data_IF_646866178759
#
_entry.id   IF_646866178759
#
_cell.length_a   1.000
_cell.length_b   1.000
_cell.length_c   1.000
_cell.angle_alpha   90.00
_cell.angle_beta   90.00
_cell.angle_gamma   90.00
#
_symmetry.space_group_name_H-M   'P 1'
#
loop_
_entity.id
_entity.type
_entity.pdbx_description
1 polymer ?
#
# COMPACT_ATOMS: atom_id res chain seq x y z
N UNK A 1 -29.61 34.38 28.22
CA UNK A 1 -28.24 34.06 28.21
C UNK A 1 -28.23 33.03 27.34
N UNK A 2 -27.76 32.64 26.43
CA UNK A 2 -28.29 31.12 25.62
C UNK A 2 -27.52 30.67 24.20
N UNK A 3 -26.81 31.03 24.70
CA UNK A 3 -25.05 30.34 24.07
C UNK A 3 -24.77 29.29 24.22
N UNK A 4 -24.86 27.64 23.35
CA UNK A 4 -24.80 26.70 24.08
C UNK A 4 -23.65 26.47 23.88
N UNK A 5 -23.11 25.84 25.42
CA UNK A 5 -21.77 25.42 26.14
C UNK A 5 -21.26 27.18 26.53
N UNK A 6 -21.57 28.03 26.30
CA UNK A 6 -20.62 29.35 26.59
C UNK A 6 -20.04 29.75 25.90
N UNK A 7 -20.03 29.53 24.68
CA UNK A 7 -19.03 30.14 23.21
C UNK A 7 -20.15 30.27 22.17
N UNK A 8 -19.39 31.51 21.68
CA UNK A 8 -19.90 32.06 21.20
C UNK A 8 -19.89 32.26 19.70
N UNK A 9 -20.91 31.98 18.49
CA UNK A 9 -20.51 31.12 17.35
C UNK A 9 -19.49 31.61 16.48
N UNK A 10 -19.24 33.30 16.58
CA UNK A 10 -18.05 32.76 15.95
C UNK A 10 -16.60 32.33 16.28
N UNK A 11 -16.41 32.47 18.03
CA UNK A 11 -15.23 31.53 18.36
C UNK A 11 -15.08 30.36 17.97
N UNK A 12 -16.76 29.86 18.06
CA UNK A 12 -16.75 28.40 17.59
C UNK A 12 -15.88 27.58 15.97
N UNK A 13 -16.51 28.86 15.31
CA UNK A 13 -16.07 29.11 13.94
C UNK A 13 -14.48 28.88 13.89
N UNK A 14 -13.48 29.58 14.53
CA UNK A 14 -12.37 29.66 14.81
C UNK A 14 -11.64 28.57 15.13
N UNK A 15 -12.13 27.76 16.16
CA UNK A 15 -11.68 27.09 16.83
C UNK A 15 -12.08 25.48 16.41
N UNK A 16 -13.26 25.54 15.30
CA UNK A 16 -13.38 24.30 14.85
C UNK A 16 -12.09 24.52 13.47
N UNK A 17 -11.79 25.61 12.65
CA UNK A 17 -11.35 25.47 11.87
C UNK A 17 -9.46 25.13 11.97
N UNK A 18 -8.92 25.71 13.47
CA UNK A 18 -8.06 25.74 13.99
C UNK A 18 -8.05 23.62 14.42
N UNK A 19 -9.70 23.27 14.89
CA UNK A 19 -9.27 21.44 14.84
C UNK A 19 -9.10 21.11 13.59
N UNK A 20 -9.51 21.59 13.03
CA UNK A 20 -9.74 20.83 11.51
C UNK A 20 -7.98 20.54 10.68
N UNK A 21 -7.83 22.24 11.12
CA UNK A 21 -6.25 22.41 10.29
C UNK A 21 -5.03 21.51 11.41
N UNK A 22 -5.24 21.33 12.84
CA UNK A 22 -4.70 20.44 13.31
C UNK A 22 -4.91 18.94 12.97
N UNK A 23 -5.88 18.38 12.79
CA UNK A 23 -5.85 16.74 12.13
C UNK A 23 -5.52 16.58 10.92
N UNK A 24 -5.50 17.85 10.37
CA UNK A 24 -4.53 17.64 8.99
C UNK A 24 -3.48 17.94 8.90
N UNK A 25 -2.33 18.25 9.67
CA UNK A 25 -1.28 18.55 10.23
C UNK A 25 -1.04 17.14 10.65
N UNK A 26 -1.82 16.89 11.78
CA UNK A 26 -1.04 15.34 12.46
C UNK A 26 -1.21 14.53 11.07
N UNK A 27 -2.31 14.45 10.43
CA UNK A 27 -2.36 13.59 8.86
C UNK A 27 -0.98 13.39 8.53
N UNK A 28 -0.62 14.70 8.30
CA UNK A 28 0.27 14.86 7.28
C UNK A 28 1.76 14.83 7.58
N UNK A 29 2.09 14.72 9.42
CA UNK A 29 3.22 14.46 10.26
C UNK A 29 3.10 13.15 10.33
N UNK A 30 2.42 12.53 10.62
CA UNK A 30 2.17 10.92 10.50
C UNK A 30 2.84 9.86 9.31
N UNK A 31 1.85 11.11 8.49
CA UNK A 31 2.69 10.07 7.16
C UNK A 31 4.23 10.66 6.68
N UNK A 32 4.13 11.72 6.93
CA UNK A 32 5.86 11.80 6.53
C UNK A 32 6.58 11.10 7.61
N UNK A 33 6.40 10.94 8.76
CA UNK A 33 7.19 10.14 9.59
C UNK A 33 7.07 9.49 9.21
N UNK A 34 6.12 8.51 9.28
CA UNK A 34 5.62 6.86 9.02
C UNK A 34 7.34 6.70 7.79
N UNK A 35 6.94 7.90 6.98
CA UNK A 35 7.59 7.21 5.45
C UNK A 35 9.09 7.57 5.78
N UNK A 36 9.84 8.19 6.16
CA UNK A 36 10.67 8.95 6.84
C UNK A 36 11.27 7.90 8.08
N UNK A 37 10.52 7.52 9.02
CA UNK A 37 11.08 6.48 9.73
C UNK A 37 11.73 5.52 8.93
N UNK A 38 10.72 4.90 8.04
CA UNK A 38 10.42 3.45 7.59
C UNK A 38 11.69 3.79 6.88
N UNK A 39 12.37 5.26 6.36
CA UNK A 39 13.64 5.26 5.44
C UNK A 39 14.83 4.97 6.41
N UNK A 40 14.78 5.22 7.87
CA UNK A 40 15.93 5.20 9.14
C UNK A 40 16.00 4.08 9.46
N UNK A 41 14.65 3.56 9.54
CA UNK A 41 15.17 2.39 10.66
C UNK A 41 15.01 0.97 8.98
N UNK A 42 16.67 0.72 9.67
CA UNK A 42 17.38 -0.76 9.92
C UNK A 42 18.59 -0.52 8.96
N UNK A 43 19.78 -0.39 9.99
CA UNK A 43 20.90 -0.85 9.63
C UNK A 43 21.87 -1.89 10.16
N UNK A 44 21.07 -2.86 10.92
CA UNK A 44 21.73 -3.81 11.60
C UNK A 44 21.43 -5.08 11.24
N UNK A 45 20.33 -5.68 10.24
CA UNK A 45 20.22 -7.05 10.18
C UNK A 45 20.98 -7.99 8.41
N UNK A 46 21.71 -8.63 8.70
CA UNK A 46 22.16 -9.43 7.72
C UNK A 46 21.48 -10.01 6.67
N UNK A 47 20.57 -9.52 6.15
CA UNK A 47 19.45 -9.88 5.09
C UNK A 47 19.88 -11.09 4.28
N UNK A 48 19.79 -12.62 4.26
CA UNK A 48 19.92 -13.67 3.49
C UNK A 48 19.87 -13.24 1.61
N UNK A 49 20.53 -13.48 0.33
CA UNK A 49 20.43 -12.97 -0.83
C UNK A 49 18.72 -13.54 -0.82
N UNK A 50 18.14 -12.30 -1.52
CA UNK A 50 17.06 -12.41 -1.32
C UNK A 50 16.55 -13.39 -2.69
N UNK A 51 15.39 -13.89 -2.91
CA UNK A 51 15.39 -14.79 -4.22
C UNK A 51 14.92 -13.72 -4.98
N UNK A 52 14.85 -14.33 -6.61
CA UNK A 52 14.28 -13.68 -7.28
C UNK A 52 12.87 -13.06 -7.44
N UNK A 53 12.03 -14.02 -7.09
CA UNK A 53 10.81 -13.91 -6.69
C UNK A 53 10.70 -13.01 -5.60
N UNK A 54 11.50 -12.70 -4.50
CA UNK A 54 11.53 -11.62 -3.49
C UNK A 54 11.62 -10.20 -4.10
N UNK A 55 12.92 -10.44 -4.68
CA UNK A 55 13.02 -9.20 -5.74
C UNK A 55 11.96 -8.23 -6.65
N UNK A 56 11.12 -9.21 -7.39
CA UNK A 56 9.93 -9.30 -7.88
C UNK A 56 9.04 -8.57 -7.47
N UNK A 57 8.90 -9.16 -6.15
CA UNK A 57 7.41 -8.60 -5.24
C UNK A 57 7.95 -7.38 -4.56
N UNK A 58 9.57 -7.11 -4.10
CA UNK A 58 9.82 -5.87 -4.27
C UNK A 58 9.93 -4.57 -5.18
N UNK A 59 9.93 -4.96 -6.23
CA UNK A 59 10.05 -4.33 -7.30
C UNK A 59 8.53 -3.90 -7.60
N UNK A 60 7.29 -4.33 -7.49
CA UNK A 60 5.84 -4.77 -8.24
C UNK A 60 5.14 -4.76 -7.04
N UNK A 61 5.03 -5.47 -6.20
CA UNK A 61 3.97 -6.55 -5.60
C UNK A 61 3.93 -8.05 -6.10
N UNK A 62 2.72 -9.01 -5.37
CA UNK A 62 2.60 -9.96 -6.05
C UNK A 62 1.79 -10.13 -7.14
N UNK A 63 1.68 -9.13 -8.11
CA UNK A 63 1.67 -9.63 -9.38
C UNK A 63 2.91 -9.43 -10.11
N UNK A 64 3.90 -8.68 -9.79
CA UNK A 64 4.95 -8.93 -10.38
C UNK A 64 6.07 -10.06 -10.17
N UNK A 65 6.01 -10.52 -8.78
CA UNK A 65 6.22 -11.70 -8.37
C UNK A 65 5.87 -12.81 -9.00
N UNK A 66 4.49 -12.71 -9.70
CA UNK A 66 3.92 -13.88 -10.46
C UNK A 66 4.41 -13.63 -11.78
N UNK A 67 4.37 -12.66 -12.64
CA UNK A 67 4.90 -11.85 -13.66
C UNK A 67 6.48 -12.86 -13.62
N UNK A 68 7.18 -12.51 -12.71
CA UNK A 68 8.71 -13.01 -12.76
C UNK A 68 8.29 -14.68 -12.95
N UNK A 69 7.93 -15.21 -12.16
CA UNK A 69 7.69 -16.78 -11.85
C UNK A 69 6.97 -17.73 -13.06
N UNK A 70 5.64 -16.49 -14.11
CA UNK A 70 5.24 -16.92 -15.04
C UNK A 70 6.84 -16.82 -16.44
N UNK A 71 7.42 -15.57 -16.39
CA UNK A 71 8.68 -15.43 -17.19
C UNK A 71 9.47 -16.89 -16.88
N UNK A 72 10.01 -17.27 -15.79
CA UNK A 72 11.19 -18.17 -15.43
C UNK A 72 10.48 -19.03 -16.02
N UNK A 73 9.25 -19.77 -15.80
CA UNK A 73 8.43 -20.65 -15.96
C UNK A 73 8.74 -21.27 -18.04
N UNK A 74 8.12 -19.81 -18.24
CA UNK A 74 7.74 -19.84 -20.26
C UNK A 74 9.82 -19.94 -20.75
N UNK A 75 10.54 -19.31 -19.95
CA UNK A 75 11.96 -19.41 -20.48
C UNK A 75 12.32 -21.04 -20.03
N UNK A 76 12.27 -21.72 -19.16
CA UNK A 76 12.41 -23.06 -19.18
C UNK A 76 11.54 -24.08 -19.93
N UNK A 77 10.86 -23.60 -20.61
CA UNK A 77 9.55 -24.76 -21.73
C UNK A 77 8.83 -25.01 -20.72
N UNK A 78 8.50 -24.88 -19.30
CA UNK A 78 7.50 -25.04 -18.39
C UNK A 78 6.59 -24.61 -18.71
N UNK A 79 5.75 -23.62 -19.24
CA UNK A 79 4.87 -23.36 -20.50
C UNK A 79 5.25 -22.61 -21.33
N UNK A 80 3.98 -22.72 -21.99
CA UNK A 80 3.74 -21.92 -23.33
C UNK A 80 2.43 -21.09 -23.38
N UNK A 81 2.61 -20.35 -24.16
CA UNK A 81 1.47 -19.07 -24.71
C UNK A 81 1.11 -19.07 -25.87
N UNK A 82 -0.49 -19.52 -25.91
CA UNK A 82 -0.79 -18.92 -27.40
C UNK A 82 -1.31 -18.50 -27.85
N UNK A 83 -1.26 -18.05 -29.05
CA UNK A 83 -1.90 -16.66 -29.62
C UNK A 83 -3.00 -15.51 -29.09
N UNK A 84 -3.48 -16.61 -28.58
CA UNK A 84 -4.66 -16.16 -27.66
C UNK A 84 -4.66 -15.43 -26.33
N UNK A 85 -3.04 -15.12 -25.73
CA UNK A 85 -2.38 -14.98 -24.88
C UNK A 85 -2.89 -15.52 -23.63
N UNK A 86 -3.42 -17.11 -23.82
CA UNK A 86 -3.05 -17.98 -22.89
C UNK A 86 -1.96 -19.04 -22.88
N UNK A 87 -2.07 -19.47 -21.36
CA UNK A 87 -0.90 -19.99 -20.91
C UNK A 87 -1.61 -21.63 -20.14
N UNK A 88 -0.91 -22.14 -20.87
CA UNK A 88 -1.11 -23.56 -20.51
C UNK A 88 0.41 -24.49 -20.36
N UNK A 89 0.58 -25.85 -19.50
CA UNK A 89 1.47 -26.25 -19.13
C UNK A 89 2.23 -26.93 -20.41
N UNK A 90 3.77 -26.88 -19.98
CA UNK A 90 4.31 -27.55 -20.62
C UNK A 90 5.31 -28.15 -20.31
N UNK A 91 6.10 -29.19 -20.84
CA UNK A 91 7.35 -29.59 -20.17
C UNK A 91 6.90 -30.04 -18.75
N UNK A 92 8.13 -30.69 -17.99
CA UNK A 92 8.15 -31.12 -16.21
C UNK A 92 7.85 -30.09 -15.46
N UNK A 93 6.72 -30.58 -14.53
CA UNK A 93 6.51 -29.47 -12.90
C UNK A 93 7.59 -29.16 -12.48
N UNK A 94 7.23 -27.68 -12.36
CA UNK A 94 8.45 -27.19 -11.33
C UNK A 94 8.91 -27.75 -9.72
N UNK A 95 9.92 -27.31 -9.26
CA UNK A 95 10.76 -27.87 -8.02
C UNK A 95 10.42 -26.72 -7.00
N UNK A 96 9.81 -25.09 -7.17
CA UNK A 96 9.65 -23.63 -6.68
C UNK A 96 8.13 -23.51 -6.28
N UNK A 97 7.63 -23.22 -4.92
CA UNK A 97 6.54 -23.66 -4.55
C UNK A 97 5.69 -22.70 -5.19
N UNK A 98 6.47 -21.42 -5.66
CA UNK A 98 5.39 -20.58 -6.28
C UNK A 98 5.10 -20.39 -7.51
N UNK A 99 6.12 -21.10 -8.45
CA UNK A 99 6.35 -21.51 -9.61
C UNK A 99 5.39 -22.42 -9.94
N UNK A 100 5.16 -23.59 -8.66
CA UNK A 100 4.13 -25.06 -8.48
C UNK A 100 2.81 -24.02 -8.67
N UNK A 101 2.29 -23.68 -8.13
CA UNK A 101 0.90 -23.10 -7.79
C UNK A 101 0.67 -22.14 -9.16
N UNK A 102 1.76 -21.33 -10.05
CA UNK A 102 1.36 -20.60 -10.80
C UNK A 102 1.13 -22.32 -12.20
N UNK A 103 1.83 -22.82 -12.32
CA UNK A 103 1.96 -24.27 -13.28
C UNK A 103 0.25 -24.81 -13.04
N UNK A 104 0.50 -25.37 -11.89
CA UNK A 104 -1.27 -26.24 -11.97
C UNK A 104 -2.39 -25.67 -12.11
N UNK A 105 -2.24 -23.92 -12.12
CA UNK A 105 -3.12 -23.10 -12.66
C UNK A 105 -3.45 -23.05 -14.04
N UNK A 106 -2.29 -23.19 -14.56
CA UNK A 106 -1.71 -23.24 -16.00
C UNK A 106 -2.76 -23.90 -16.99
N UNK A 107 -4.27 -23.70 -17.06
CA UNK A 107 -4.81 -24.54 -17.87
C UNK A 107 -5.46 -23.73 -18.93
N UNK A 108 -4.72 -23.59 -19.70
CA UNK A 108 -5.36 -22.45 -20.74
C UNK A 108 -5.96 -21.18 -20.23
N UNK A 109 -5.30 -20.39 -19.04
CA UNK A 109 -5.83 -19.76 -18.08
C UNK A 109 -5.35 -18.16 -18.58
N UNK A 110 -5.81 -17.07 -18.54
CA UNK A 110 -5.14 -15.87 -19.05
C UNK A 110 -3.89 -15.48 -18.02
N UNK A 111 -2.93 -14.36 -18.03
CA UNK A 111 -2.12 -14.23 -17.14
C UNK A 111 -3.16 -12.91 -15.94
N UNK A 112 -3.90 -12.84 -16.15
CA UNK A 112 -5.04 -11.94 -15.22
C UNK A 112 -5.35 -13.24 -13.98
N UNK A 113 -6.04 -13.60 -14.61
CA UNK A 113 -6.34 -15.07 -13.85
C UNK A 113 -5.53 -15.81 -12.75
N UNK A 114 -4.31 -16.32 -13.36
CA UNK A 114 -2.57 -16.90 -12.89
C UNK A 114 -2.29 -15.52 -11.77
N UNK A 115 -2.36 -14.39 -12.56
CA UNK A 115 -2.15 -13.05 -11.34
C UNK A 115 -2.95 -13.73 -10.00
N UNK A 116 -4.65 -13.86 -10.23
CA UNK A 116 -5.24 -13.44 -9.25
C UNK A 116 -5.51 -15.00 -8.45
N UNK A 117 -5.08 -15.85 -8.65
CA UNK A 117 -4.98 -17.28 -8.01
C UNK A 117 -3.34 -17.40 -7.29
N UNK A 118 -2.52 -16.73 -7.94
CA UNK A 118 -1.09 -16.69 -7.59
C UNK A 118 -1.07 -15.59 -6.16
N UNK A 119 -1.37 -14.60 -6.28
CA UNK A 119 -1.97 -14.01 -5.20
C UNK A 119 -2.16 -14.72 -3.77
N UNK A 120 -3.40 -15.34 -4.55
CA UNK A 120 -3.70 -15.99 -2.82
C UNK A 120 -3.20 -17.35 -2.48
N UNK A 121 -2.04 -17.74 -3.45
CA UNK A 121 -1.62 -18.86 -2.92
C UNK A 121 -0.80 -18.93 -1.30
N UNK A 122 -1.00 -20.13 -0.96
CA UNK A 122 0.40 -20.72 0.43
C UNK A 122 1.74 -19.61 -0.17
N UNK A 123 1.85 -20.40 -1.39
CA UNK A 123 3.74 -19.77 -1.81
C UNK A 123 3.68 -18.42 -1.70
N UNK A 124 2.94 -17.87 -2.19
CA UNK A 124 2.90 -16.04 -2.02
C UNK A 124 2.84 -15.76 -0.17
N UNK A 125 2.02 -15.80 0.26
CA UNK A 125 1.95 -15.85 1.73
C UNK A 125 2.98 -16.85 2.64
N UNK A 126 4.02 -17.30 2.40
CA UNK A 126 5.35 -17.54 2.75
C UNK A 126 6.78 -16.89 1.72
N UNK A 127 5.99 -16.12 0.83
CA UNK A 127 6.91 -14.90 0.85
C UNK A 127 6.82 -13.95 1.33
N UNK A 128 5.62 -13.56 1.15
CA UNK A 128 4.92 -12.15 2.26
C UNK A 128 5.66 -12.28 3.67
N UNK A 129 5.38 -13.61 4.08
CA UNK A 129 5.69 -13.50 5.50
C UNK A 129 7.59 -13.61 5.67
N UNK A 130 7.80 -13.81 4.89
CA UNK A 130 9.68 -13.64 4.77
C UNK A 130 10.13 -12.25 4.74
N UNK A 131 9.42 -11.96 3.61
CA UNK A 131 9.51 -10.37 3.59
C UNK A 131 9.62 -9.45 4.32
N UNK A 132 8.13 -9.97 5.38
CA UNK A 132 7.90 -9.49 6.79
C UNK A 132 8.69 -9.38 8.25
N UNK A 133 9.24 -10.91 7.97
CA UNK A 133 10.51 -11.42 9.05
C UNK A 133 11.31 -10.32 8.81
N UNK A 134 11.95 -10.23 7.57
CA UNK A 134 13.49 -9.65 7.21
C UNK A 134 13.35 -8.08 7.90
N UNK A 135 11.65 -7.50 8.02
CA UNK A 135 11.99 -5.98 7.12
C UNK A 135 12.02 -5.50 6.43
N UNK A 136 11.59 -5.97 5.30
CA UNK A 136 11.82 -5.52 4.30
C UNK A 136 10.34 -5.05 3.49
N UNK A 137 9.40 -5.39 4.12
CA UNK A 137 7.73 -4.74 4.35
C UNK A 137 7.99 -3.70 5.07
N UNK A 138 6.97 -2.48 4.03
CA UNK A 138 6.84 -1.58 5.19
C UNK A 138 5.65 -1.89 6.23
N UNK A 139 5.98 -1.55 7.37
CA UNK A 139 5.03 -2.32 8.56
C UNK A 139 3.52 -1.74 8.24
N UNK A 140 2.87 -2.49 7.59
CA UNK A 140 1.51 -2.28 6.91
C UNK A 140 0.46 -1.92 8.07
N UNK A 141 1.05 -2.71 9.54
CA UNK A 141 0.12 -2.68 10.52
C UNK A 141 0.05 -1.70 11.00
N UNK A 142 1.36 -0.57 11.22
CA UNK A 142 1.66 0.86 11.59
C UNK A 142 1.42 1.53 10.83
N UNK A 143 1.22 1.83 9.42
CA UNK A 143 0.89 2.70 8.76
C UNK A 143 -1.04 2.35 8.88
N UNK A 144 -1.36 0.96 8.30
CA UNK A 144 -2.55 0.87 8.50
C UNK A 144 -3.38 1.30 9.77
N UNK A 145 -2.89 1.29 10.55
CA UNK A 145 -3.28 1.73 12.42
C UNK A 145 -3.13 3.74 12.46
N UNK A 146 -2.09 3.89 11.46
CA UNK A 146 -2.16 5.61 11.30
C UNK A 146 -3.19 6.05 10.81
N UNK A 147 -3.63 5.07 9.43
CA UNK A 147 -4.43 5.64 8.86
C UNK A 147 -5.99 5.73 9.81
N UNK A 148 -5.85 4.71 10.35
CA UNK A 148 -7.56 4.41 11.20
C UNK A 148 -7.57 5.45 11.88
N UNK A 149 -6.16 5.59 13.38
CA UNK A 149 -6.77 6.92 14.24
C UNK A 149 -6.57 8.00 13.13
N UNK A 150 -6.28 8.36 12.38
CA UNK A 150 -6.54 10.09 11.21
C UNK A 150 -7.65 9.66 11.01
N UNK A 151 -8.63 8.61 10.64
CA UNK A 151 -9.80 8.57 10.06
C UNK A 151 -10.99 8.83 11.11
N UNK A 152 -10.36 8.03 12.15
CA UNK A 152 -11.48 7.98 13.66
C UNK A 152 -11.75 10.10 14.59
N UNK A 153 -10.66 10.42 14.32
CA UNK A 153 -10.25 11.62 14.44
C UNK A 153 -11.34 12.65 13.34
N UNK A 154 -10.80 12.30 12.02
CA UNK A 154 -11.87 13.40 11.35
C UNK A 154 -13.10 13.02 11.25
N UNK A 155 -13.50 11.63 11.58
CA UNK A 155 -15.06 11.52 11.59
C UNK A 155 -15.19 12.17 13.18
N UNK A 156 -14.97 12.28 14.01
CA UNK A 156 -14.93 12.98 15.49
C UNK A 156 -15.31 14.42 15.45
N UNK A 157 -14.29 15.04 14.43
CA UNK A 157 -14.30 16.45 14.21
C UNK A 157 -15.62 16.81 13.45
N UNK A 158 -16.06 16.07 12.19
CA UNK A 158 -17.09 16.06 11.21
C UNK A 158 -18.10 15.50 12.50
N UNK A 159 -18.60 14.85 12.86
CA UNK A 159 -19.78 14.81 14.36
C UNK A 159 -19.41 16.22 14.87
N UNK A 160 -18.59 16.74 15.62
CA UNK A 160 -18.66 17.78 16.56
C UNK A 160 -19.16 18.83 15.75
N UNK A 161 -18.83 18.92 14.83
CA UNK A 161 -19.43 20.01 12.90
C UNK A 161 -21.04 20.00 13.17
N UNK A 162 -21.29 19.09 13.25
CA UNK A 162 -22.96 18.21 12.90
C UNK A 162 -23.81 18.72 13.90
N UNK A 163 -23.01 17.88 15.30
CA UNK A 163 -24.24 18.60 16.02
C UNK A 163 -23.77 19.99 16.53
N UNK A 164 -22.99 20.94 15.90
CA UNK A 164 -22.74 22.13 16.36
C UNK A 164 -23.99 22.73 15.71
N UNK A 165 -24.08 22.46 14.05
CA UNK A 165 -24.77 22.84 12.89
C UNK A 165 -26.56 22.65 13.33
N UNK A 166 -26.77 21.09 14.00
CA UNK A 166 -28.47 21.32 14.08
C UNK A 166 -28.51 22.10 15.58
N UNK A 167 -27.95 22.36 16.98
CA UNK A 167 -28.16 23.52 17.33
C UNK A 167 -28.17 24.94 16.65
N UNK A 168 -26.87 25.50 15.80
CA UNK A 168 -27.44 26.30 15.38
C UNK A 168 -28.63 26.63 14.20
N UNK A 169 -28.66 25.65 13.93
CA UNK A 169 -30.40 25.18 12.78
C UNK A 169 -31.69 25.76 14.16
N UNK A 170 -31.92 25.46 15.36
CA UNK A 170 -32.60 25.00 16.18
C UNK A 170 -32.54 26.62 16.83
N UNK A 171 -31.75 27.44 16.85
CA UNK A 171 -31.60 28.49 17.11
C UNK A 171 -32.05 29.89 16.21
N UNK A 172 -31.62 29.42 15.06
CA UNK A 172 -32.19 30.46 13.90
C UNK A 172 -31.04 30.90 13.52
N UNK A 173 -29.60 30.77 13.71
CA UNK A 173 -28.86 31.19 13.66
C UNK A 173 -27.92 31.61 12.04
N UNK A 174 -27.17 32.51 11.77
CA UNK A 174 -26.37 32.51 10.56
C UNK A 174 -25.71 31.12 10.42
N UNK A 175 -25.93 29.77 10.34
CA UNK A 175 -24.82 28.93 9.95
C UNK A 175 -24.58 28.68 8.71
N UNK A 176 -24.00 29.71 7.77
CA UNK A 176 -23.71 29.28 6.27
C UNK A 176 -22.28 29.11 6.26
N UNK A 177 -21.27 29.75 6.88
CA UNK A 177 -19.92 29.55 7.42
C UNK A 177 -19.71 27.88 7.43
N UNK A 178 -20.90 27.36 8.81
CA UNK A 178 -20.60 26.18 9.57
C UNK A 178 -20.53 25.13 8.78
N UNK A 179 -22.04 25.41 7.63
CA UNK A 179 -22.39 24.27 6.51
C UNK A 179 -21.19 24.35 5.70
N UNK A 180 -20.38 25.36 5.01
CA UNK A 180 -19.42 24.80 4.27
C UNK A 180 -18.49 24.08 5.16
N UNK A 181 -17.63 24.19 6.17
CA UNK A 181 -16.70 23.96 6.62
C UNK A 181 -16.99 22.36 6.83
N UNK A 182 -18.23 22.05 7.46
CA UNK A 182 -18.97 20.60 7.35
C UNK A 182 -18.77 20.23 6.46
N UNK A 183 -19.77 20.54 5.10
CA UNK A 183 -19.46 19.70 3.83
C UNK A 183 -17.32 19.47 3.39
N UNK A 184 -16.70 20.52 3.69
CA UNK A 184 -15.21 20.56 3.63
C UNK A 184 -14.38 19.14 4.26
N UNK A 185 -14.90 19.36 5.65
CA UNK A 185 -14.87 17.68 6.23
C UNK A 185 -14.95 16.76 5.90
N UNK A 186 -16.25 16.72 5.74
CA UNK A 186 -17.05 15.80 4.94
C UNK A 186 -16.09 15.07 3.59
N UNK A 187 -15.86 16.04 2.66
CA UNK A 187 -15.15 15.61 1.56
C UNK A 187 -13.91 15.04 1.91
N UNK A 188 -13.15 16.07 2.53
CA UNK A 188 -12.18 14.72 2.85
C UNK A 188 -12.13 13.76 3.61
N UNK A 189 -12.98 13.36 4.62
CA UNK A 189 -13.25 12.75 5.26
C UNK A 189 -13.33 11.07 4.40
N UNK A 190 -14.58 11.23 3.50
CA UNK A 190 -14.75 10.67 2.19
C UNK A 190 -13.34 10.17 1.20
N UNK A 191 -12.84 11.35 0.91
CA UNK A 191 -11.08 10.87 -0.04
C UNK A 191 -10.64 10.20 0.96
N UNK A 192 -10.68 10.62 2.58
CA UNK A 192 -9.51 9.94 3.53
C UNK A 192 -9.67 8.33 3.18
N UNK A 193 -11.41 8.02 3.44
CA UNK A 193 -11.85 6.65 3.65
C UNK A 193 -11.53 5.68 2.30
N UNK A 194 -11.90 6.54 0.77
CA UNK A 194 -11.44 6.01 -0.48
C UNK A 194 -9.87 5.86 -0.50
N UNK A 195 -8.72 6.49 -0.10
CA UNK A 195 -7.65 6.34 -0.67
C UNK A 195 -6.96 5.15 1.12
N UNK A 196 -8.28 5.07 2.14
CA UNK A 196 -7.53 3.54 2.74
C UNK A 196 -8.21 2.20 2.31
N UNK A 197 -9.58 2.30 1.30
CA UNK A 197 -9.75 1.58 0.83
C UNK A 197 -9.37 0.86 -0.60
N UNK A 198 -8.66 1.63 -0.95
CA UNK A 198 -7.28 1.37 -2.40
C UNK A 198 -6.37 0.58 -1.48
N UNK A 199 -5.95 -0.94 -1.06
CA UNK A 199 -5.55 -1.59 -0.50
C UNK A 199 -4.54 -1.64 -1.79
N UNK A 200 -3.76 -0.53 -1.91
CA UNK A 200 -2.69 -1.16 -2.50
C UNK A 200 -1.39 -2.36 -2.37
N UNK A 201 -0.76 -2.68 -3.12
CA UNK A 201 0.50 -3.92 -3.03
C UNK A 201 0.79 -3.14 -1.83
N UNK A 202 1.27 -4.20 -0.65
CA UNK A 202 2.40 -3.99 0.19
C UNK A 202 3.51 -3.22 -0.02
N UNK A 203 3.70 -2.31 0.72
CA UNK A 203 4.83 -1.59 -0.22
C UNK A 203 6.37 -1.96 0.55
N UNK A 204 7.13 -1.96 -0.26
CA UNK A 204 8.43 -2.57 -0.01
C UNK A 204 8.73 -1.36 1.31
N UNK A 205 9.47 -1.91 2.34
CA UNK A 205 10.36 -0.11 3.72
C UNK A 205 11.36 -0.23 2.44
N UNK A 206 12.15 0.95 3.13
CA UNK A 206 13.18 1.58 2.57
C UNK A 206 14.23 0.53 2.79
N UNK A 207 14.64 -0.62 3.52
CA UNK A 207 15.30 -1.77 3.29
C UNK A 207 15.18 -2.60 2.36
N UNK A 208 13.51 -2.59 1.98
CA UNK A 208 13.16 -3.35 0.57
C UNK A 208 13.99 -2.74 -0.47
N UNK A 209 13.56 -1.32 -0.37
CA UNK A 209 13.91 -0.40 -1.75
C UNK A 209 15.76 -0.84 -1.51
N UNK A 210 16.61 -0.57 -0.86
CA UNK A 210 17.97 -0.23 -0.58
C UNK A 210 18.37 -1.61 -1.42
N UNK A 211 17.51 -3.16 -0.74
CA UNK A 211 18.35 -4.69 -1.68
C UNK A 211 17.91 -4.52 -3.29
N UNK A 212 16.81 -3.97 -3.28
CA UNK A 212 16.23 -4.18 -4.92
C UNK A 212 17.18 -2.74 -5.38
N UNK A 213 17.38 -1.74 -4.97
CA UNK A 213 18.44 -0.94 -4.87
C UNK A 213 20.26 -1.45 -5.93
N UNK A 214 20.50 -2.22 -4.56
CA UNK A 214 21.87 -2.98 -4.84
C UNK A 214 22.09 -4.24 -5.94
N UNK A 215 20.94 -4.78 -6.34
CA UNK A 215 20.54 -5.69 -7.21
C UNK A 215 20.39 -5.06 -8.38
N UNK A 216 19.73 -3.88 -8.46
CA UNK A 216 19.66 -3.63 -9.49
C UNK A 216 21.28 -2.86 -10.31
N UNK A 217 21.95 -2.41 -9.14
CA UNK A 217 23.34 -2.16 -9.40
C UNK A 217 24.33 -3.42 -10.20
N UNK A 218 23.83 -4.40 -9.20
CA UNK A 218 24.55 -5.47 -9.51
C UNK A 218 23.96 -5.98 -11.03
N UNK A 219 22.72 -5.72 -10.92
CA UNK A 219 22.36 -6.08 -12.68
C UNK A 219 22.72 -5.34 -13.94
N UNK A 220 23.37 -3.98 -13.31
CA UNK A 220 23.75 -2.90 -14.10
C UNK A 220 25.30 -2.80 -13.93
N UNK A 221 26.11 -3.35 -13.75
CA UNK A 221 27.57 -3.60 -13.39
C UNK A 221 27.79 -4.20 -14.88
N UNK A 222 29.08 -3.63 -15.28
CA UNK A 222 29.84 -3.34 -16.65
C UNK A 222 30.13 -5.25 -16.90
N UNK A 223 29.41 -5.04 -18.33
CA UNK A 223 29.58 -6.73 -18.62
C UNK A 223 31.08 -7.34 -18.52
N UNK A 224 31.61 -7.84 -18.11
CA UNK A 224 32.90 -8.36 -18.28
C UNK A 224 33.34 -8.20 -19.63
N UNK A 225 34.08 -7.34 -20.12
CA UNK A 225 34.68 -7.35 -21.42
C UNK A 225 35.63 -8.64 -22.02
N UNK A 226 35.83 -9.87 -21.56
CA UNK A 226 35.96 -11.02 -21.67
C UNK A 226 34.93 -11.88 -22.36
N UNK A 227 33.45 -11.61 -22.59
CA UNK A 227 32.77 -11.96 -22.94
C UNK A 227 32.60 -11.80 -24.28
N UNK A 228 32.87 -10.83 -24.96
CA UNK A 228 32.94 -10.31 -25.92
C UNK A 228 33.95 -11.21 -27.49
N UNK A 229 34.49 -11.94 -26.43
CA UNK A 229 35.67 -12.16 -27.45
C UNK A 229 35.86 -13.45 -27.30
N UNK A 230 34.97 -14.50 -28.02
CA UNK A 230 34.94 -15.62 -27.95
C UNK A 230 33.75 -16.77 -29.56
#
# INVERSE_FOLDING_TARGET
>A
MDDPWGISGPDFVVLYIALLGAVLLVRAVVSGVVGSRALRADTGRPVPQPTVYQLAFLAGGPDRAVDAAIAALVDRGQLRVNSYKQVSQAGARPSEPLEQAVYDMAQLSTTTTLRAYGRQSAAMRALEEGLDQHGLLASAAAKRQARTIGLLLQLAVLALGLVRLLNGISLGRPVGILVFLVLVAAVLAIVAAVRRSKTGPRQPSAAGNRVLGQARSAASGPVPAGMLAG
#
